data_IF_415366867893
#
_entry.id   IF_415366867893
#
_cell.length_a   1.000
_cell.length_b   1.000
_cell.length_c   1.000
_cell.angle_alpha   90.00
_cell.angle_beta   90.00
_cell.angle_gamma   90.00
#
_symmetry.space_group_name_H-M   'P 1'
#
loop_
_entity.id
_entity.type
_entity.pdbx_description
1 polymer ?
#
# COMPACT_ATOMS: atom_id res chain seq x y z
N UNK A 1 -1.39 -44.92 -11.53
CA UNK A 1 -0.78 -43.99 -10.90
C UNK A 1 -0.93 -42.77 -10.72
N UNK A 2 -1.42 -42.10 -10.09
CA UNK A 2 -1.58 -40.65 -9.92
C UNK A 2 -0.41 -39.53 -9.29
N UNK A 3 -0.04 -38.56 -10.13
CA UNK A 3 1.19 -37.91 -9.50
C UNK A 3 0.52 -37.25 -8.52
N UNK A 4 1.01 -36.23 -7.48
CA UNK A 4 0.53 -35.79 -6.67
C UNK A 4 0.49 -34.51 -6.79
N UNK A 5 -0.70 -33.58 -6.95
CA UNK A 5 -0.43 -32.37 -6.94
C UNK A 5 0.31 -31.22 -6.29
N UNK A 6 1.21 -30.46 -7.10
CA UNK A 6 2.48 -29.73 -6.58
C UNK A 6 1.39 -28.44 -5.66
N UNK A 7 1.16 -28.63 -4.64
CA UNK A 7 0.95 -27.88 -3.34
C UNK A 7 2.21 -26.63 -3.89
N UNK A 8 1.50 -25.25 -4.71
CA UNK A 8 2.16 -24.10 -4.78
C UNK A 8 2.01 -23.56 -3.34
N UNK A 9 3.50 -23.55 -2.60
CA UNK A 9 3.91 -22.29 -1.35
C UNK A 9 3.14 -21.33 -1.16
N UNK A 10 2.35 -21.20 -0.34
CA UNK A 10 1.96 -19.80 -0.22
C UNK A 10 2.71 -18.62 -0.40
N UNK A 11 2.50 -17.63 -0.76
CA UNK A 11 3.68 -16.74 -0.81
C UNK A 11 3.65 -15.81 0.76
N UNK A 12 4.98 -15.69 1.13
CA UNK A 12 5.21 -15.39 2.89
C UNK A 12 4.20 -14.25 2.87
N UNK A 13 3.00 -14.21 3.88
CA UNK A 13 2.50 -13.41 4.35
C UNK A 13 3.25 -12.09 4.73
N UNK A 14 3.22 -10.85 3.64
CA UNK A 14 3.66 -9.78 3.91
C UNK A 14 2.71 -9.42 5.22
N UNK A 15 3.22 -9.95 6.22
CA UNK A 15 2.87 -8.99 7.54
C UNK A 15 3.15 -7.41 7.25
N UNK A 16 2.28 -7.00 6.78
CA UNK A 16 1.64 -5.34 6.43
C UNK A 16 1.75 -5.06 8.06
N UNK A 17 2.03 -4.28 8.62
CA UNK A 17 2.18 -4.21 10.11
C UNK A 17 0.88 -3.28 9.94
N UNK A 18 -0.06 -3.86 11.60
CA UNK A 18 -1.40 -3.85 11.34
C UNK A 18 -1.75 -2.51 11.37
N UNK A 19 -0.96 -1.10 11.75
CA UNK A 19 -0.80 -0.28 12.15
C UNK A 19 -0.52 1.01 11.14
N UNK A 20 -0.06 0.39 9.90
CA UNK A 20 0.26 1.29 9.17
C UNK A 20 -0.52 1.64 7.90
N UNK A 21 -1.39 0.26 7.91
CA UNK A 21 -2.91 0.27 6.05
C UNK A 21 -3.83 0.42 7.24
N UNK A 22 -4.96 0.79 6.31
CA UNK A 22 -6.17 0.95 6.49
C UNK A 22 -7.14 -0.48 6.76
N UNK A 23 -7.75 -0.83 7.87
CA UNK A 23 -8.25 -1.81 8.14
C UNK A 23 -8.61 -2.81 6.75
N UNK A 24 -8.43 -3.78 7.10
CA UNK A 24 -9.06 -5.47 5.92
C UNK A 24 -10.42 -4.97 6.06
N UNK A 25 -10.45 -5.53 4.25
CA UNK A 25 -12.03 -5.87 4.09
C UNK A 25 -12.86 -6.32 4.91
N UNK A 26 -12.76 -7.27 5.10
CA UNK A 26 -13.43 -8.21 6.42
C UNK A 26 -14.17 -7.40 7.74
N UNK A 27 -13.08 -6.81 8.26
CA UNK A 27 -12.89 -5.80 9.06
C UNK A 27 -13.73 -4.85 8.52
N UNK A 28 -13.73 -4.05 7.83
CA UNK A 28 -14.85 -3.25 7.79
C UNK A 28 -16.28 -3.42 7.15
N UNK A 29 -16.33 -5.16 6.12
CA UNK A 29 -17.35 -5.70 6.46
C UNK A 29 -18.22 -5.56 8.05
N UNK A 30 -17.52 -6.49 9.02
CA UNK A 30 -17.74 -6.19 9.82
C UNK A 30 -18.37 -5.33 10.80
N UNK A 31 -17.87 -4.23 10.78
CA UNK A 31 -18.21 -2.69 11.10
C UNK A 31 -19.91 -2.35 10.54
N UNK A 32 -19.56 -2.33 9.35
CA UNK A 32 -20.64 -1.98 8.53
C UNK A 32 -22.20 -3.19 8.87
N UNK A 33 -21.47 -4.74 9.09
CA UNK A 33 -22.93 -5.12 9.57
C UNK A 33 -23.07 -5.01 10.64
N UNK A 34 -22.32 -4.47 11.71
CA UNK A 34 -22.46 -4.10 12.77
C UNK A 34 -23.33 -2.59 13.33
N UNK A 35 -23.05 -2.08 12.69
CA UNK A 35 -23.84 -0.49 12.41
C UNK A 35 -25.10 -0.86 11.77
N UNK A 36 -25.55 -2.18 10.69
CA UNK A 36 -26.54 -1.63 10.57
C UNK A 36 -27.74 -2.60 11.05
N UNK A 37 -26.90 -3.78 11.71
CA UNK A 37 -27.87 -4.42 12.75
C UNK A 37 -27.90 -4.34 14.07
N UNK A 38 -27.19 -3.24 14.39
CA UNK A 38 -27.36 -2.31 15.85
C UNK A 38 -28.93 -2.02 16.15
N UNK A 39 -29.88 -1.65 15.53
CA UNK A 39 -30.79 -1.10 15.69
C UNK A 39 -32.02 -2.14 15.78
N UNK A 40 -31.52 -3.25 15.54
CA UNK A 40 -32.46 -4.15 15.37
C UNK A 40 -32.06 -5.16 16.38
N UNK A 41 -30.31 -5.61 16.78
CA UNK A 41 -30.35 -6.49 18.01
C UNK A 41 -28.61 -6.20 18.20
N UNK A 42 -28.64 -4.87 18.75
CA UNK A 42 -27.28 -4.60 19.49
C UNK A 42 -26.58 -5.53 20.54
N UNK A 43 -26.76 -6.60 20.84
CA UNK A 43 -26.24 -6.87 21.54
C UNK A 43 -25.41 -8.15 20.71
N UNK A 44 -25.89 -8.35 19.34
CA UNK A 44 -25.18 -9.94 18.21
C UNK A 44 -23.61 -9.28 18.10
N UNK A 45 -23.07 -10.59 18.40
CA UNK A 45 -21.61 -10.53 18.07
C UNK A 45 -21.66 -11.39 16.58
N UNK A 46 -21.53 -10.11 15.55
CA UNK A 46 -20.97 -10.26 14.51
C UNK A 46 -20.43 -11.60 13.90
N UNK A 47 -19.18 -11.64 14.52
CA UNK A 47 -17.91 -12.17 14.60
C UNK A 47 -17.73 -13.55 14.79
N UNK A 48 -18.88 -13.60 15.52
CA UNK A 48 -19.13 -15.09 16.08
C UNK A 48 -20.35 -15.59 15.32
N UNK A 49 -21.21 -15.45 14.84
CA UNK A 49 -22.48 -15.89 14.20
C UNK A 49 -22.49 -16.21 12.79
N UNK A 50 -22.94 -17.16 12.64
CA UNK A 50 -23.49 -17.95 11.38
C UNK A 50 -24.32 -17.74 10.51
N UNK A 51 -24.39 -17.71 9.61
CA UNK A 51 -25.48 -17.89 8.65
C UNK A 51 -25.84 -19.55 7.93
N UNK A 52 -27.09 -19.75 8.05
CA UNK A 52 -27.49 -21.09 7.69
C UNK A 52 -28.02 -20.84 6.13
N UNK A 53 -28.31 -21.74 5.52
CA UNK A 53 -28.87 -21.48 4.32
C UNK A 53 -29.48 -22.68 3.69
N UNK A 54 -30.29 -22.79 2.38
CA UNK A 54 -30.77 -24.24 1.60
C UNK A 54 -30.13 -23.94 0.42
N UNK A 55 -29.39 -24.56 -0.19
CA UNK A 55 -29.35 -25.07 -1.47
C UNK A 55 -30.36 -25.51 -2.49
N UNK A 56 -31.43 -24.31 -3.33
CA UNK A 56 -32.49 -24.84 -3.93
C UNK A 56 -32.22 -25.44 -5.56
N UNK A 57 -31.29 -25.59 -5.96
CA UNK A 57 -30.42 -26.56 -6.99
C UNK A 57 -30.33 -27.89 -6.95
N UNK A 58 -29.90 -28.24 -5.61
CA UNK A 58 -29.95 -29.56 -5.22
C UNK A 58 -31.46 -30.65 -4.90
N UNK A 59 -31.58 -31.58 -5.69
CA UNK A 59 -32.60 -32.49 -5.11
C UNK A 59 -32.76 -32.63 -3.88
N UNK A 60 -34.15 -32.70 -3.01
CA UNK A 60 -33.77 -32.70 -1.37
C UNK A 60 -33.76 -34.38 -1.41
N UNK A 61 -32.46 -34.60 -1.00
CA UNK A 61 -32.62 -35.73 -0.48
C UNK A 61 -31.89 -35.16 1.44
N UNK A 62 -32.55 -35.89 2.19
CA UNK A 62 -32.99 -35.38 3.89
C UNK A 62 -31.11 -34.92 4.46
N UNK A 63 -31.45 -33.44 4.44
CA UNK A 63 -30.33 -32.77 5.31
C UNK A 63 -28.91 -32.63 4.11
N UNK A 64 -28.63 -32.89 3.19
CA UNK A 64 -27.40 -33.06 2.42
C UNK A 64 -27.23 -31.82 1.90
N UNK A 65 -28.31 -30.10 2.10
CA UNK A 65 -28.43 -29.43 1.16
C UNK A 65 -28.86 -28.45 2.00
N UNK A 66 -27.99 -28.31 3.54
CA UNK A 66 -28.08 -27.35 4.24
C UNK A 66 -26.48 -26.81 4.65
N UNK A 67 -25.92 -25.50 4.21
CA UNK A 67 -25.20 -25.13 4.46
C UNK A 67 -25.19 -24.43 5.74
N UNK A 68 -23.96 -24.12 6.27
CA UNK A 68 -23.38 -23.49 7.53
C UNK A 68 -21.88 -22.73 6.81
N UNK A 69 -22.32 -21.14 7.48
CA UNK A 69 -21.08 -20.31 6.97
C UNK A 69 -21.10 -19.48 7.98
N UNK A 70 -19.49 -19.20 7.97
CA UNK A 70 -19.49 -17.71 9.06
C UNK A 70 -20.24 -16.23 8.17
N UNK A 71 -20.95 -15.43 8.98
CA UNK A 71 -21.52 -14.20 8.70
C UNK A 71 -20.43 -13.99 7.56
N UNK A 72 -19.47 -13.41 8.25
CA UNK A 72 -18.45 -12.07 7.54
C UNK A 72 -18.40 -12.71 6.23
N UNK A 73 -17.95 -13.96 6.32
CA UNK A 73 -17.49 -14.32 4.50
C UNK A 73 -18.44 -14.50 3.84
N UNK A 74 -19.75 -15.18 4.05
CA UNK A 74 -20.80 -15.28 3.16
C UNK A 74 -21.26 -13.81 3.28
N UNK A 75 -21.34 -12.56 3.58
CA UNK A 75 -21.83 -11.01 3.10
C UNK A 75 -20.83 -10.74 2.15
N UNK A 76 -19.27 -10.97 2.20
CA UNK A 76 -18.72 -10.82 0.99
C UNK A 76 -19.10 -11.80 -0.14
N UNK A 77 -19.18 -13.06 -0.13
CA UNK A 77 -19.84 -13.29 -0.97
C UNK A 77 -20.92 -13.25 -1.61
N UNK A 78 -21.51 -12.94 -0.87
CA UNK A 78 -23.21 -11.64 -1.34
C UNK A 78 -22.86 -11.00 -1.95
N UNK A 79 -21.96 -9.97 -1.74
CA UNK A 79 -21.24 -8.47 -2.09
C UNK A 79 -20.63 -8.92 -4.01
N UNK A 80 -19.79 -10.64 -3.52
CA UNK A 80 -19.13 -10.28 -5.25
C UNK A 80 -20.30 -11.37 -5.66
N UNK A 81 -21.42 -11.93 -5.66
CA UNK A 81 -22.69 -12.56 -6.17
C UNK A 81 -22.21 -14.16 -6.23
N UNK A 82 -21.40 -14.42 -5.98
CA UNK A 82 -20.95 -15.96 -5.01
C UNK A 82 -22.22 -16.48 -4.32
N UNK A 83 -22.82 -15.75 -3.84
CA UNK A 83 -23.85 -16.50 -2.93
C UNK A 83 -24.58 -15.17 -3.37
N UNK A 84 -26.34 -15.84 -3.75
CA UNK A 84 -27.21 -15.10 -4.31
C UNK A 84 -28.74 -15.97 -3.82
N UNK A 85 -29.81 -14.98 -3.37
CA UNK A 85 -31.12 -15.39 -2.84
C UNK A 85 -32.06 -16.47 -4.07
N UNK A 86 -31.10 -16.28 -5.23
CA UNK A 86 -32.02 -16.85 -6.45
C UNK A 86 -31.98 -18.47 -6.62
N UNK A 87 -30.83 -18.50 -6.32
CA UNK A 87 -30.20 -20.17 -6.08
C UNK A 87 -30.36 -20.85 -4.55
N UNK A 88 -30.13 -20.22 -3.50
CA UNK A 88 -30.36 -20.21 -2.08
C UNK A 88 -31.88 -19.34 -0.82
N UNK A 89 -31.76 -20.87 -0.41
CA UNK A 89 -32.76 -19.83 0.09
C UNK A 89 -32.24 -20.20 2.32
N UNK A 90 -32.88 -18.85 2.35
CA UNK A 90 -32.24 -18.61 3.85
C UNK A 90 -33.06 -19.09 5.14
N UNK A 91 -31.97 -19.74 6.09
CA UNK A 91 -33.13 -20.48 6.74
C UNK A 91 -32.78 -19.39 8.26
N UNK A 92 -31.73 -18.93 8.57
CA UNK A 92 -31.79 -18.23 9.91
C UNK A 92 -30.02 -17.79 10.13
N UNK A 93 -29.85 -16.97 10.95
CA UNK A 93 -28.49 -16.53 11.99
C UNK A 93 -28.55 -17.81 13.04
N UNK A 94 -27.48 -17.66 13.88
CA UNK A 94 -27.11 -19.15 14.69
C UNK A 94 -25.64 -18.75 15.54
N UNK A 95 -25.65 -18.67 16.46
CA UNK A 95 -24.26 -18.37 17.43
C UNK A 95 -23.48 -19.72 16.76
N UNK A 96 -23.98 -20.65 16.51
CA UNK A 96 -23.07 -22.09 16.45
C UNK A 96 -23.27 -22.23 14.77
N UNK A 97 -22.00 -23.20 14.47
CA UNK A 97 -22.27 -23.96 13.16
C UNK A 97 -23.23 -25.02 12.90
N UNK A 98 -23.54 -25.64 14.06
CA UNK A 98 -24.44 -26.84 14.02
C UNK A 98 -25.80 -25.71 14.31
N UNK A 99 -26.78 -25.95 13.23
CA UNK A 99 -28.07 -25.41 13.27
C UNK A 99 -28.81 -26.89 13.23
N UNK A 100 -28.95 -27.18 14.58
CA UNK A 100 -30.07 -28.13 14.74
C UNK A 100 -31.04 -27.84 15.54
N UNK A 101 -32.02 -28.57 15.41
CA UNK A 101 -33.39 -28.53 15.88
C UNK A 101 -33.56 -27.75 17.11
N UNK A 102 -32.08 -28.00 18.11
CA UNK A 102 -32.11 -27.48 19.55
C UNK A 102 -31.48 -26.16 19.74
N UNK A 103 -31.00 -25.78 18.61
CA UNK A 103 -29.94 -24.22 18.30
C UNK A 103 -31.41 -23.67 17.55
N UNK A 104 -32.24 -22.43 18.34
CA UNK A 104 -32.84 -21.76 18.19
C UNK A 104 -32.20 -20.58 17.27
N UNK A 105 -32.56 -20.15 16.33
CA UNK A 105 -32.34 -18.76 15.45
C UNK A 105 -32.54 -17.92 16.15
N UNK A 106 -31.33 -16.94 15.79
CA UNK A 106 -31.25 -15.69 16.27
C UNK A 106 -32.51 -14.51 16.06
N UNK A 107 -33.58 -15.16 17.14
CA UNK A 107 -34.59 -13.99 17.16
C UNK A 107 -34.48 -12.61 17.69
N UNK A 108 -35.06 -11.03 16.94
CA UNK A 108 -35.98 -11.24 15.90
C UNK A 108 -35.81 -11.62 14.70
N UNK A 109 -34.71 -11.55 14.09
CA UNK A 109 -34.25 -11.49 12.09
C UNK A 109 -34.43 -12.85 11.75
N UNK A 110 -36.34 -13.09 11.65
CA UNK A 110 -36.79 -13.80 10.04
C UNK A 110 -36.21 -13.67 9.10
N UNK A 111 -36.40 -14.98 7.99
CA UNK A 111 -35.41 -15.27 6.40
C UNK A 111 -35.77 -13.80 5.79
N UNK A 112 -36.79 -13.42 5.82
CA UNK A 112 -37.13 -12.00 5.22
C UNK A 112 -35.96 -10.42 5.51
N UNK A 113 -35.51 -10.64 6.98
CA UNK A 113 -35.14 -9.82 7.42
C UNK A 113 -33.76 -9.94 6.90
N UNK A 114 -33.01 -11.11 7.16
CA UNK A 114 -31.92 -11.62 6.79
C UNK A 114 -31.35 -11.27 5.48
N UNK A 115 -32.36 -11.50 4.44
CA UNK A 115 -32.11 -11.38 3.15
C UNK A 115 -32.29 -9.77 2.62
N UNK A 116 -33.07 -9.12 3.71
CA UNK A 116 -32.86 -7.33 3.29
C UNK A 116 -31.45 -7.01 3.69
N UNK A 117 -30.98 -7.41 5.15
CA UNK A 117 -30.12 -7.39 5.79
C UNK A 117 -28.35 -7.37 4.86
N UNK A 118 -28.47 -8.70 3.84
CA UNK A 118 -27.21 -8.73 3.04
C UNK A 118 -27.75 -7.94 1.83
N UNK A 119 -28.95 -7.55 1.44
CA UNK A 119 -28.71 -6.81 0.16
C UNK A 119 -28.48 -5.49 0.38
N UNK A 120 -28.58 -5.14 1.80
CA UNK A 120 -28.39 -3.25 2.63
C UNK A 120 -26.70 -3.30 2.52
N UNK A 121 -26.01 -4.73 2.62
CA UNK A 121 -24.62 -4.65 3.42
C UNK A 121 -23.63 -4.70 1.92
N UNK A 122 -24.56 -5.26 0.83
CA UNK A 122 -24.00 -5.34 -0.76
C UNK A 122 -24.26 -3.83 -1.34
N UNK A 123 -25.31 -3.64 -1.15
CA UNK A 123 -25.70 -1.92 -1.85
C UNK A 123 -24.09 -0.93 -1.13
N UNK A 124 -24.29 -1.07 0.36
CA UNK A 124 -23.18 -0.01 0.63
C UNK A 124 -21.74 -0.38 0.82
N UNK A 125 -21.57 -1.81 1.28
CA UNK A 125 -20.23 -2.28 1.12
C UNK A 125 -18.96 -1.78 0.22
N UNK A 126 -19.06 -1.51 -1.21
CA UNK A 126 -18.41 -0.75 -2.05
C UNK A 126 -18.05 0.83 -1.44
N UNK A 127 -18.83 1.03 -1.54
CA UNK A 127 -19.04 3.09 -1.03
C UNK A 127 -18.01 3.18 0.50
N UNK A 128 -18.49 2.09 1.42
CA UNK A 128 -18.00 2.39 2.69
C UNK A 128 -17.10 2.15 2.78
N UNK A 129 -16.39 0.76 2.23
CA UNK A 129 -14.83 0.73 2.25
C UNK A 129 -13.90 1.69 1.68
N UNK A 130 -14.48 1.86 0.38
CA UNK A 130 -13.60 3.13 -0.53
C UNK A 130 -13.75 4.40 0.26
N UNK A 131 -14.42 4.74 1.27
CA UNK A 131 -14.70 6.27 2.18
C UNK A 131 -13.83 5.49 3.47
N UNK A 132 -13.76 4.96 3.77
CA UNK A 132 -12.92 4.20 4.77
C UNK A 132 -11.25 3.69 4.38
N UNK A 133 -10.89 3.88 2.99
CA UNK A 133 -9.17 4.36 2.80
C UNK A 133 -8.76 5.43 2.42
N UNK A 134 -10.01 6.29 2.64
CA UNK A 134 -9.71 7.91 2.47
C UNK A 134 -9.42 8.55 3.99
N UNK A 135 -10.83 8.60 4.80
CA UNK A 135 -10.82 8.37 6.03
C UNK A 135 -9.54 8.17 7.05
N UNK A 136 -9.26 6.74 6.81
CA UNK A 136 -8.02 6.46 7.25
C UNK A 136 -6.66 7.30 7.46
N UNK A 137 -6.65 7.85 6.68
CA UNK A 137 -5.08 8.98 6.87
C UNK A 137 -5.69 10.35 7.30
N UNK A 138 -7.04 10.50 7.12
CA UNK A 138 -7.26 11.85 8.47
C UNK A 138 -7.84 11.53 10.21
N UNK A 139 -7.66 10.42 10.45
CA UNK A 139 -7.62 10.07 12.15
C UNK A 139 -6.35 10.59 12.93
N UNK A 140 -6.93 11.17 13.74
CA UNK A 140 -6.02 11.97 14.82
C UNK A 140 -5.20 10.67 15.37
N UNK A 141 -3.66 11.51 15.95
CA UNK A 141 -3.16 9.80 16.43
C UNK A 141 -3.17 10.41 17.77
N UNK A 142 -2.26 9.88 18.96
CA UNK A 142 -2.29 9.99 20.00
C UNK A 142 -1.52 11.56 20.29
N UNK A 143 -0.60 12.34 19.11
CA UNK A 143 0.44 13.48 18.94
C UNK A 143 -1.01 14.34 18.97
N UNK A 144 -1.97 14.27 18.00
CA UNK A 144 -2.67 15.33 17.61
C UNK A 144 -2.53 15.70 16.61
N UNK A 145 -1.74 14.56 15.67
CA UNK A 145 -1.53 14.91 14.30
C UNK A 145 -2.21 14.07 13.48
N UNK A 146 -2.23 14.12 12.16
CA UNK A 146 -3.00 13.03 11.40
C UNK A 146 -2.05 12.43 10.88
N UNK A 147 -2.78 10.72 10.64
CA UNK A 147 -1.68 9.74 10.27
C UNK A 147 -1.59 9.66 8.55
N UNK A 148 -1.85 11.15 7.68
CA UNK A 148 -1.35 10.86 6.31
C UNK A 148 -0.31 11.96 6.84
N UNK A 149 -0.01 12.99 7.75
CA UNK A 149 1.00 13.63 8.33
C UNK A 149 2.28 12.93 8.84
N UNK A 150 2.18 12.24 9.66
CA UNK A 150 2.86 11.10 10.28
C UNK A 150 3.61 10.48 8.99
N UNK A 151 2.86 9.51 8.78
CA UNK A 151 3.08 9.32 6.81
C UNK A 151 4.29 9.92 6.01
N UNK A 152 3.81 11.40 5.95
CA UNK A 152 4.89 12.22 5.50
C UNK A 152 5.93 13.10 5.74
N UNK A 153 5.87 12.48 6.89
CA UNK A 153 7.37 12.75 7.91
C UNK A 153 7.82 11.80 8.12
N UNK A 154 7.78 10.69 7.89
CA UNK A 154 8.65 9.50 7.65
C UNK A 154 8.85 9.48 6.57
N UNK A 155 8.05 9.71 5.52
CA UNK A 155 8.51 9.73 4.06
C UNK A 155 9.81 11.08 4.03
N UNK A 156 9.97 11.75 4.57
CA UNK A 156 10.59 12.94 4.27
C UNK A 156 11.95 12.07 5.12
N UNK A 157 11.89 11.79 6.11
CA UNK A 157 12.97 11.06 7.05
C UNK A 157 13.90 9.83 6.08
N UNK A 158 12.44 9.40 5.34
CA UNK A 158 13.55 8.03 4.44
C UNK A 158 13.73 8.76 3.43
N UNK A 159 13.74 9.39 2.61
CA UNK A 159 14.23 10.00 1.67
C UNK A 159 15.71 10.83 2.01
N UNK A 160 16.00 11.49 3.17
CA UNK A 160 16.89 11.97 3.68
C UNK A 160 17.94 11.22 4.02
N UNK A 161 17.56 9.92 4.88
CA UNK A 161 18.60 8.64 4.81
C UNK A 161 18.88 8.23 3.58
N UNK A 162 17.94 7.33 2.75
CA UNK A 162 18.41 7.02 1.34
C UNK A 162 19.34 8.09 0.61
N UNK A 163 19.26 9.41 0.40
CA UNK A 163 20.03 10.15 -0.03
C UNK A 163 21.51 9.90 0.67
N UNK A 164 21.71 9.75 1.84
CA UNK A 164 22.35 10.09 2.33
C UNK A 164 23.69 8.51 2.34
N UNK A 165 22.51 7.63 1.83
CA UNK A 165 23.00 6.73 1.92
C UNK A 165 24.12 6.06 0.62
N UNK A 166 23.11 7.09 -0.86
CA UNK A 166 23.50 7.10 -1.87
C UNK A 166 24.71 8.04 -2.60
N UNK A 167 24.98 9.21 -1.26
CA UNK A 167 26.13 9.90 -1.14
C UNK A 167 27.51 8.78 -0.70
N UNK A 168 27.16 7.63 0.18
CA UNK A 168 28.26 7.17 1.22
C UNK A 168 28.86 6.20 -0.12
N UNK A 169 27.54 5.68 -0.73
CA UNK A 169 27.89 4.90 -2.29
C UNK A 169 28.41 5.85 -3.46
N UNK A 170 28.56 7.05 -3.64
CA UNK A 170 29.30 7.55 -4.66
C UNK A 170 28.19 8.10 -5.86
N UNK A 171 27.05 7.67 -5.82
CA UNK A 171 25.78 7.67 -6.71
C UNK A 171 25.44 9.27 -6.55
N UNK A 172 25.49 9.97 -5.51
CA UNK A 172 25.07 11.15 -5.29
C UNK A 172 25.78 12.09 -4.74
N UNK A 173 25.85 13.41 -4.59
CA UNK A 173 26.80 14.10 -3.85
C UNK A 173 25.87 14.81 -3.02
N UNK A 174 26.49 15.71 -2.20
CA UNK A 174 26.25 16.89 -1.25
C UNK A 174 25.30 17.82 -1.39
N UNK A 175 25.33 18.18 -3.22
CA UNK A 175 24.74 18.91 -3.29
C UNK A 175 23.32 18.69 -4.27
N UNK A 176 22.79 17.32 -4.20
CA UNK A 176 21.94 16.67 -4.21
C UNK A 176 20.80 16.22 -2.86
N UNK A 177 21.72 16.46 -1.72
CA UNK A 177 20.85 16.40 -0.64
C UNK A 177 20.52 17.81 0.16
N UNK A 178 21.42 18.73 -0.39
CA UNK A 178 21.10 19.89 -0.09
C UNK A 178 19.92 20.72 -1.12
N UNK A 179 19.97 20.02 -2.35
CA UNK A 179 18.50 20.07 -3.11
C UNK A 179 17.15 19.62 -2.89
N UNK A 180 17.37 18.10 -2.59
CA UNK A 180 16.45 17.16 -1.88
C UNK A 180 15.79 18.12 -0.69
N UNK A 181 16.75 18.35 0.86
CA UNK A 181 16.53 19.09 1.66
C UNK A 181 15.65 20.35 1.93
N UNK A 182 16.07 21.29 0.67
CA UNK A 182 15.25 22.64 0.82
C UNK A 182 13.51 21.90 0.00
N UNK A 183 13.86 21.27 -1.10
CA UNK A 183 12.89 20.68 -1.58
C UNK A 183 11.60 20.10 -0.06
N UNK A 184 11.99 19.56 0.68
CA UNK A 184 11.37 18.76 1.95
C UNK A 184 11.40 19.98 2.66
N UNK A 185 11.91 20.73 3.06
CA UNK A 185 11.31 21.58 3.93
C UNK A 185 9.70 22.38 4.01
N UNK A 186 9.73 22.61 2.95
CA UNK A 186 8.04 23.16 2.81
C UNK A 186 7.22 22.04 2.51
N UNK A 187 7.49 20.77 2.98
CA UNK A 187 6.84 19.44 3.20
C UNK A 187 6.56 19.41 4.80
N UNK A 188 7.84 19.36 5.07
CA UNK A 188 7.96 19.25 7.08
C UNK A 188 6.90 20.38 7.33
N UNK A 189 6.74 21.63 7.14
CA UNK A 189 5.56 22.71 8.11
C UNK A 189 4.22 22.18 7.78
N UNK A 190 3.40 21.88 8.95
CA UNK A 190 2.42 21.43 9.05
C UNK A 190 1.45 22.61 7.71
N UNK A 191 0.51 22.18 7.45
CA UNK A 191 -1.00 22.78 6.74
C UNK A 191 -0.80 24.43 7.22
N UNK A 192 -0.91 24.76 8.00
CA UNK A 192 -0.90 26.28 8.34
C UNK A 192 0.24 26.76 8.22
N UNK A 193 1.13 26.09 8.38
CA UNK A 193 2.82 27.00 7.80
C UNK A 193 2.70 27.95 6.55
N UNK A 194 3.12 28.98 6.71
CA UNK A 194 3.16 30.08 5.79
C UNK A 194 4.23 29.61 4.50
N UNK A 195 3.95 28.64 3.33
CA UNK A 195 4.51 28.65 2.26
C UNK A 195 5.28 29.23 1.68
N UNK A 196 5.15 30.74 1.83
CA UNK A 196 5.51 32.02 1.28
C UNK A 196 6.78 32.08 1.40
N UNK A 197 7.85 30.94 1.49
CA UNK A 197 9.52 30.82 1.10
C UNK A 197 9.20 30.66 -0.02
N UNK A 198 10.15 31.35 -0.91
CA UNK A 198 10.34 31.36 -2.26
C UNK A 198 11.06 29.65 -2.47
N UNK A 199 10.45 29.00 -3.01
CA UNK A 199 11.21 27.51 -3.43
C UNK A 199 12.36 28.03 -4.31
N UNK A 200 13.66 27.90 -4.31
CA UNK A 200 14.45 27.96 -5.50
C UNK A 200 15.25 27.30 -6.36
N UNK A 201 13.91 25.59 -6.75
CA UNK A 201 14.15 25.01 -7.34
C UNK A 201 12.75 24.68 -7.65
N UNK A 202 11.98 23.44 -8.45
CA UNK A 202 10.98 23.61 -9.40
C UNK A 202 10.80 21.88 -8.67
N UNK A 203 9.87 21.67 -8.35
CA UNK A 203 9.00 20.00 -8.29
C UNK A 203 8.10 19.78 -9.52
N UNK A 204 8.19 19.11 -10.03
CA UNK A 204 7.11 18.36 -11.26
C UNK A 204 7.00 16.89 -10.62
N UNK A 205 5.21 16.97 -10.69
CA UNK A 205 5.14 15.18 -11.15
C UNK A 205 4.83 14.49 -12.41
N UNK A 206 5.25 13.24 -12.39
CA UNK A 206 5.46 12.78 -13.68
C UNK A 206 4.41 11.98 -14.66
N UNK A 207 4.06 11.85 -15.55
CA UNK A 207 3.08 11.30 -16.13
C UNK A 207 3.99 10.42 -17.48
N UNK A 208 3.04 9.77 -18.13
CA UNK A 208 3.65 9.12 -19.82
C UNK A 208 2.15 8.78 -20.25
N UNK A 209 2.59 8.50 -21.41
CA UNK A 209 1.45 8.80 -22.68
C UNK A 209 2.35 7.56 -23.77
N UNK A 210 1.59 6.61 -24.35
CA UNK A 210 2.03 5.95 -25.30
C UNK A 210 0.68 6.07 -26.78
N UNK A 211 1.88 7.18 -27.37
CA UNK A 211 1.31 7.92 -28.34
C UNK A 211 -0.12 8.34 -28.24
N UNK A 212 -1.28 8.29 -28.80
CA UNK A 212 -2.26 8.77 -28.46
C UNK A 212 -3.14 8.49 -27.17
N UNK A 213 -2.53 7.53 -26.26
CA UNK A 213 -3.37 6.40 -25.54
C UNK A 213 -3.19 7.49 -24.11
N UNK A 214 -3.97 7.73 -23.25
CA UNK A 214 -4.07 8.68 -22.28
C UNK A 214 -3.13 8.50 -21.53
N UNK A 215 -3.35 9.78 -20.52
CA UNK A 215 -2.32 9.95 -19.76
C UNK A 215 -1.81 9.10 -18.52
N UNK A 216 -0.87 8.51 -18.40
CA UNK A 216 -0.48 7.51 -17.50
C UNK A 216 0.06 8.04 -16.29
N UNK A 217 -0.70 8.81 -15.03
CA UNK A 217 -0.10 9.39 -13.72
C UNK A 217 0.50 8.37 -13.27
N UNK A 218 2.20 8.00 -12.75
CA UNK A 218 2.93 7.81 -11.92
C UNK A 218 2.53 8.38 -10.82
N UNK A 219 1.91 7.58 -10.03
CA UNK A 219 1.22 8.14 -8.51
C UNK A 219 2.47 7.64 -7.74
N UNK A 220 2.96 9.16 -7.04
CA UNK A 220 3.73 9.03 -6.20
C UNK A 220 5.37 9.44 -6.66
N UNK A 221 5.29 9.97 -7.56
CA UNK A 221 6.47 10.03 -8.28
C UNK A 221 6.82 11.30 -8.46
N UNK A 222 7.80 11.90 -8.66
CA UNK A 222 8.40 13.46 -8.36
C UNK A 222 10.02 13.73 -8.95
N UNK A 223 9.52 14.88 -9.44
CA UNK A 223 11.26 15.36 -9.78
C UNK A 223 11.81 16.68 -9.52
N UNK A 224 12.65 16.86 -8.97
CA UNK A 224 12.92 18.11 -8.47
C UNK A 224 14.44 18.27 -8.97
N UNK A 225 14.38 19.69 -9.64
CA UNK A 225 15.52 20.82 -10.64
C UNK A 225 15.82 21.46 -10.18
N UNK A 226 17.00 21.88 -9.76
CA UNK A 226 17.70 22.95 -9.08
C UNK A 226 17.06 24.30 -9.63
N UNK A 227 16.36 24.77 -10.86
CA UNK A 227 16.73 26.08 -11.35
C UNK A 227 15.03 26.17 -10.44
N UNK A 228 14.70 27.06 -10.10
CA UNK A 228 12.92 27.71 -10.53
C UNK A 228 12.47 27.88 -11.53
N UNK A 229 11.19 27.34 -12.38
CA UNK A 229 10.96 27.76 -13.61
C UNK A 229 9.11 27.89 -13.18
N UNK A 230 8.89 29.02 -13.42
CA UNK A 230 6.98 29.43 -13.55
C UNK A 230 6.02 28.43 -14.66
N UNK A 231 6.70 27.31 -15.64
CA UNK A 231 6.15 26.78 -16.79
C UNK A 231 6.52 25.37 -16.75
N UNK A 232 5.84 24.64 -16.91
CA UNK A 232 6.43 23.00 -17.19
C UNK A 232 7.82 22.69 -18.27
N UNK A 233 8.52 22.16 -18.16
CA UNK A 233 9.82 21.71 -18.34
C UNK A 233 9.50 21.55 -19.77
N UNK A 234 10.02 22.17 -21.02
CA UNK A 234 10.13 21.34 -22.54
C UNK A 234 12.12 20.87 -22.37
N UNK A 235 12.45 19.64 -22.79
CA UNK A 235 13.22 19.20 -22.57
C UNK A 235 13.72 19.04 -23.24
N UNK A 236 14.10 20.54 -24.43
CA UNK A 236 14.50 20.60 -25.85
C UNK A 236 15.92 21.02 -26.19
N UNK A 237 16.37 21.33 -24.81
CA UNK A 237 17.89 22.13 -24.30
C UNK A 237 18.64 21.49 -23.16
N UNK A 238 19.57 21.10 -23.23
CA UNK A 238 20.63 20.72 -22.12
C UNK A 238 20.94 22.18 -21.21
N UNK A 239 20.70 21.86 -20.39
CA UNK A 239 20.90 22.55 -19.11
C UNK A 239 21.50 21.95 -18.31
N UNK A 240 22.76 21.76 -17.45
CA UNK A 240 23.56 21.47 -16.34
C UNK A 240 23.24 21.85 -15.22
N UNK A 241 22.18 21.13 -14.35
CA UNK A 241 21.95 21.03 -13.07
C UNK A 241 21.45 20.20 -12.45
N UNK A 242 21.40 20.14 -11.48
CA UNK A 242 21.77 18.79 -10.60
C UNK A 242 19.49 18.72 -10.52
N UNK A 243 19.59 17.15 -10.87
CA UNK A 243 17.81 17.02 -10.72
C UNK A 243 18.21 15.77 -10.05
N UNK A 244 16.70 15.06 -9.41
CA UNK A 244 16.54 14.61 -8.52
C UNK A 244 15.18 13.67 -8.94
N UNK A 245 15.79 12.25 -9.45
CA UNK A 245 14.32 11.75 -9.55
C UNK A 245 14.01 10.99 -8.59
N UNK A 246 12.62 10.41 -8.18
CA UNK A 246 12.23 9.58 -7.33
C UNK A 246 10.81 8.77 -7.79
N UNK A 247 11.19 7.87 -7.96
CA UNK A 247 10.09 6.89 -8.05
C UNK A 247 9.49 6.22 -6.84
N UNK A 248 8.66 5.35 -6.78
CA UNK A 248 8.15 4.47 -5.65
C UNK A 248 8.64 3.03 -5.88
N UNK A 249 8.93 2.35 -6.68
CA UNK A 249 9.89 1.35 -7.22
C UNK A 249 11.66 1.60 -6.64
N UNK A 250 11.94 2.59 -7.73
CA UNK A 250 13.42 2.47 -7.59
C UNK A 250 14.36 3.31 -6.85
N UNK A 251 13.04 3.96 -5.92
CA UNK A 251 14.05 4.89 -5.15
C UNK A 251 14.45 6.22 -5.77
N UNK A 252 15.31 7.37 -4.49
CA UNK A 252 16.00 8.11 -5.21
C UNK A 252 17.14 8.01 -6.32
N UNK A 253 16.81 8.42 -7.22
CA UNK A 253 18.01 9.16 -8.62
C UNK A 253 18.70 10.28 -8.80
N UNK A 254 19.56 10.81 -8.94
CA UNK A 254 20.39 11.67 -9.82
C UNK A 254 21.28 11.82 -10.94
N UNK A 255 20.92 12.78 -11.46
CA UNK A 255 21.61 13.35 -12.70
C UNK A 255 21.86 14.60 -12.55
N UNK A 256 22.89 15.14 -13.32
CA UNK A 256 23.17 16.18 -13.82
C UNK A 256 22.29 16.98 -15.00
N UNK A 257 20.91 16.79 -15.18
CA UNK A 257 20.55 17.38 -16.19
C UNK A 257 18.90 16.61 -16.52
N UNK A 258 18.03 17.38 -16.69
CA UNK A 258 16.64 17.03 -17.47
C UNK A 258 16.46 16.27 -18.32
N UNK A 259 17.29 16.34 -19.35
CA UNK A 259 17.63 15.75 -20.39
C UNK A 259 18.35 14.31 -20.18
N UNK A 260 19.62 14.61 -19.29
CA UNK A 260 19.63 12.99 -18.92
C UNK A 260 18.69 11.88 -18.44
N UNK A 261 17.99 12.59 -17.29
CA UNK A 261 16.98 12.34 -16.14
C UNK A 261 16.27 11.66 -17.53
N UNK A 262 15.65 12.46 -18.65
CA UNK A 262 14.32 11.92 -19.40
C UNK A 262 14.82 11.17 -20.56
N UNK A 263 16.58 11.11 -21.08
CA UNK A 263 16.99 9.54 -21.73
C UNK A 263 17.15 8.41 -20.66
N UNK A 264 17.43 8.68 -19.22
CA UNK A 264 17.03 7.05 -18.36
C UNK A 264 15.28 6.80 -18.41
N UNK A 265 14.49 7.65 -18.02
CA UNK A 265 13.43 7.23 -18.16
C UNK A 265 13.00 6.83 -19.69
N UNK A 266 13.70 7.04 -20.76
CA UNK A 266 13.23 6.70 -21.85
C UNK A 266 13.68 5.24 -21.89
N UNK A 267 14.65 5.21 -21.76
CA UNK A 267 15.76 3.66 -21.52
C UNK A 267 15.08 2.25 -20.94
N UNK A 268 14.48 2.55 -19.63
CA UNK A 268 13.48 2.56 -18.70
C UNK A 268 12.36 1.88 -19.68
N UNK A 269 11.37 3.26 -19.91
CA UNK A 269 10.70 2.55 -20.29
C UNK A 269 10.36 2.09 -21.97
N UNK A 270 11.76 1.45 -21.85
CA UNK A 270 11.67 0.58 -23.27
C UNK A 270 11.73 -0.83 -22.67
N UNK A 271 11.89 -1.10 -21.71
CA UNK A 271 12.61 -2.58 -21.25
C UNK A 271 11.20 -2.97 -20.92
N UNK A 272 10.97 -3.85 -21.14
CA UNK A 272 9.38 -4.58 -21.24
C UNK A 272 9.00 -4.81 -19.66
N UNK A 273 9.68 -5.10 -18.73
CA UNK A 273 9.11 -5.68 -17.41
C UNK A 273 8.75 -4.24 -16.84
N UNK A 274 9.36 -3.04 -16.99
CA UNK A 274 9.52 -1.69 -16.75
C UNK A 274 7.78 -1.11 -17.20
N UNK A 275 7.27 -1.29 -18.42
CA UNK A 275 6.24 -0.90 -19.20
C UNK A 275 4.91 -2.05 -18.44
N UNK A 276 5.69 -3.26 -18.26
CA UNK A 276 4.44 -4.20 -18.13
C UNK A 276 4.39 -3.56 -16.65
N UNK A 277 4.79 -3.28 -15.31
CA UNK A 277 4.89 -2.69 -14.07
C UNK A 277 3.80 -1.11 -14.10
N UNK A 278 4.37 -0.47 -15.50
CA UNK A 278 3.84 0.97 -15.65
C UNK A 278 2.17 0.83 -16.37
N UNK A 279 2.24 -0.12 -16.74
CA UNK A 279 0.75 -0.31 -17.76
C UNK A 279 -0.23 -0.77 -16.40
N UNK A 280 0.43 -1.94 -15.69
CA UNK A 280 -0.42 -3.00 -14.46
C UNK A 280 -1.04 -1.13 -13.54
N UNK A 281 0.06 -0.02 -13.30
CA UNK A 281 -0.28 1.12 -12.72
C UNK A 281 -1.46 2.43 -13.09
N UNK A 282 -1.79 1.96 -14.95
CA UNK A 282 -2.27 2.33 -15.65
C UNK A 282 -4.40 1.90 -14.78
N UNK A 283 -4.43 1.18 -14.56
CA UNK A 283 -5.84 0.64 -14.33
C UNK A 283 -7.04 0.55 -15.46
N UNK A 284 -6.11 0.42 -16.69
CA UNK A 284 -7.08 0.15 -18.03
C UNK A 284 -7.72 -0.88 -18.12
N UNK A 285 -9.65 -0.72 -17.88
CA UNK A 285 -10.25 -1.39 -17.48
C UNK A 285 -10.78 -2.62 -19.27
N UNK A 286 -9.56 -2.03 -19.84
CA UNK A 286 -9.56 -3.04 -21.18
C UNK A 286 -8.37 -4.06 -21.05
N UNK A 287 -8.17 -4.95 -21.78
CA UNK A 287 -6.55 -5.29 -22.92
C UNK A 287 -6.57 -3.77 -23.11
N UNK A 288 -5.46 -3.57 -22.64
CA UNK A 288 -4.83 -2.27 -23.54
C UNK A 288 -4.32 -3.46 -24.37
N UNK A 289 -5.00 -2.53 -25.69
CA UNK A 289 -4.63 -2.96 -26.90
C UNK A 289 -2.86 -2.28 -26.90
N UNK A 290 -1.95 -3.43 -26.29
CA UNK A 290 -0.43 -3.58 -26.03
C UNK A 290 -0.20 -2.63 -27.19
N UNK A 291 0.15 -0.93 -26.55
CA UNK A 291 0.79 0.18 -27.29
C UNK A 291 2.07 -0.80 -28.30
N UNK A 292 2.06 -0.96 -29.14
CA UNK A 292 2.91 -1.98 -29.93
C UNK A 292 4.51 -1.52 -29.50
N UNK A 293 4.83 -2.82 -29.03
CA UNK A 293 5.92 -2.99 -28.18
C UNK A 293 7.14 -1.29 -28.88
N UNK A 294 7.11 -1.22 -30.31
CA UNK A 294 7.66 -0.23 -30.63
C UNK A 294 7.12 0.92 -29.88
N UNK A 295 6.23 1.81 -28.68
CA UNK A 295 5.68 2.78 -28.70
C UNK A 295 6.84 3.44 -27.83
N UNK A 296 7.50 4.53 -28.35
CA UNK A 296 8.42 5.43 -26.96
C UNK A 296 7.23 5.67 -26.70
N UNK A 297 7.16 6.00 -24.73
CA UNK A 297 6.76 6.63 -24.02
C UNK A 297 7.38 7.92 -23.76
N UNK A 298 6.10 8.92 -23.99
CA UNK A 298 6.46 10.20 -24.10
C UNK A 298 6.01 10.48 -22.63
N UNK A 299 7.08 11.52 -21.77
CA UNK A 299 7.16 11.87 -20.46
C UNK A 299 6.80 13.04 -20.11
N UNK A 300 5.65 13.56 -19.31
CA UNK A 300 4.92 15.10 -19.79
C UNK A 300 4.99 15.27 -17.89
N UNK A 301 5.27 16.72 -17.62
CA UNK A 301 5.72 17.21 -16.05
C UNK A 301 4.79 17.94 -15.85
N UNK A 302 4.44 17.82 -14.77
CA UNK A 302 3.61 18.54 -14.27
C UNK A 302 3.72 19.76 -13.38
N UNK A 303 3.82 20.81 -12.90
CA UNK A 303 4.63 21.42 -11.72
C UNK A 303 3.49 21.18 -10.27
N UNK A 304 4.45 21.10 -9.58
CA UNK A 304 3.84 21.07 -8.13
C UNK A 304 4.22 21.88 -7.28
N UNK A 305 3.20 22.42 -6.65
CA UNK A 305 3.49 23.80 -5.63
C UNK A 305 3.04 23.59 -4.13
N UNK A 306 3.56 23.88 -2.94
CA UNK A 306 3.44 23.98 -1.75
C UNK A 306 4.04 22.42 -1.04
N UNK A 307 3.35 21.87 -0.96
CA UNK A 307 3.63 20.57 0.34
C UNK A 307 3.35 19.43 -0.80
N UNK A 308 4.11 19.38 -1.40
CA UNK A 308 4.31 18.51 -3.09
C UNK A 308 3.56 16.44 -2.23
N UNK A 309 4.06 16.20 -1.35
CA UNK A 309 4.38 15.36 -0.92
C UNK A 309 2.59 14.77 -0.53
N UNK A 310 2.29 15.77 0.04
CA UNK A 310 0.44 15.72 0.69
C UNK A 310 0.02 15.71 -0.22
N UNK A 311 -0.24 16.52 -1.57
CA UNK A 311 -0.12 16.10 -2.93
C UNK A 311 -0.40 14.81 -3.48
N UNK A 312 0.66 14.48 -3.39
CA UNK A 312 1.18 12.97 -4.29
C UNK A 312 0.79 11.83 -3.47
N UNK A 313 0.42 12.33 -1.85
CA UNK A 313 -0.15 11.11 -0.94
C UNK A 313 -1.57 11.09 -0.97
N UNK A 314 -2.33 12.63 -1.26
CA UNK A 314 -3.67 12.61 -1.53
C UNK A 314 -3.41 12.27 -3.14
N UNK A 315 -3.17 12.30 -4.13
CA UNK A 315 -3.57 11.30 -5.40
C UNK A 315 -3.59 9.88 -5.28
N UNK A 316 -2.43 9.01 -4.42
CA UNK A 316 -2.17 7.84 -4.34
C UNK A 316 -3.56 7.18 -3.14
N UNK A 317 -3.97 7.81 -2.37
CA UNK A 317 -5.18 7.95 -1.97
C UNK A 317 -5.90 7.55 -2.85
N UNK A 318 -6.38 8.21 -3.85
CA UNK A 318 -7.32 8.12 -5.02
C UNK A 318 -7.42 7.17 -5.90
N UNK A 319 -6.21 7.09 -6.41
CA UNK A 319 -5.57 5.81 -6.89
C UNK A 319 -6.10 4.24 -6.16
N UNK A 320 -5.85 4.48 -4.42
CA UNK A 320 -6.58 3.37 -4.17
C UNK A 320 -7.59 2.62 -4.52
N UNK A 321 -8.22 3.64 -4.10
CA UNK A 321 -9.64 3.55 -3.84
C UNK A 321 -10.40 3.19 -5.40
N UNK A 322 -10.09 3.83 -6.86
CA UNK A 322 -10.03 3.61 -7.68
C UNK A 322 -9.76 2.04 -8.20
N UNK A 323 -8.58 2.10 -7.98
CA UNK A 323 -8.01 0.22 -7.78
C UNK A 323 -8.80 -0.43 -6.95
N UNK A 324 -9.49 -0.20 -5.53
CA UNK A 324 -10.06 -1.36 -5.08
C UNK A 324 -11.63 -1.07 -6.00
N UNK A 325 -12.49 -0.25 -6.71
CA UNK A 325 -13.38 -0.12 -7.65
C UNK A 325 -13.43 -0.91 -8.63
N UNK A 326 -12.27 -1.41 -9.05
CA UNK A 326 -11.85 -2.52 -10.25
C UNK A 326 -11.57 -3.62 -9.78
N UNK A 327 -11.25 -4.06 -8.55
CA UNK A 327 -10.98 -5.25 -7.78
C UNK A 327 -12.50 -5.36 -7.80
N UNK A 328 -13.21 -5.04 -6.89
CA UNK A 328 -14.79 -4.99 -6.26
C UNK A 328 -15.65 -5.70 -8.48
N UNK A 329 -15.11 -4.98 -9.28
CA UNK A 329 -15.81 -5.04 -10.85
C UNK A 329 -15.46 -6.54 -11.33
N UNK A 330 -14.37 -6.79 -10.90
CA UNK A 330 -13.51 -8.20 -11.50
C UNK A 330 -13.79 -9.26 -10.52
N UNK A 331 -14.37 -9.04 -8.94
CA UNK A 331 -15.01 -10.21 -8.15
C UNK A 331 -16.26 -10.07 -8.42
N UNK A 332 -16.80 -9.34 -8.70
CA UNK A 332 -18.25 -9.51 -9.26
C UNK A 332 -18.41 -10.53 -10.36
N UNK A 333 -17.86 -10.29 -11.63
CA UNK A 333 -17.97 -10.58 -12.99
C UNK A 333 -17.38 -12.01 -12.25
N UNK A 334 -16.38 -12.64 -11.66
CA UNK A 334 -15.86 -13.72 -11.59
C UNK A 334 -16.49 -14.48 -11.13
N UNK A 335 -17.53 -14.12 -9.76
CA UNK A 335 -17.97 -14.50 -8.54
C UNK A 335 -17.03 -14.96 -7.71
N UNK A 336 -16.03 -14.13 -7.12
CA UNK A 336 -14.98 -14.73 -6.11
C UNK A 336 -15.33 -15.08 -4.70
N UNK A 337 -15.30 -15.89 -3.94
CA UNK A 337 -15.16 -16.19 -2.57
C UNK A 337 -14.84 -15.33 -2.27
N UNK A 338 -14.80 -14.95 -0.60
CA UNK A 338 -14.27 -14.28 0.23
C UNK A 338 -12.36 -14.10 0.70
N UNK A 339 -11.83 -15.47 0.00
CA UNK A 339 -10.74 -15.61 0.32
C UNK A 339 -9.83 -14.65 -0.89
N UNK A 340 -10.43 -15.34 -2.17
CA UNK A 340 -9.97 -14.95 -3.40
C UNK A 340 -9.96 -13.48 -3.43
N UNK A 341 -10.75 -12.64 -3.02
CA UNK A 341 -11.59 -11.52 -3.29
C UNK A 341 -10.65 -10.48 -2.17
N UNK A 342 -10.25 -11.10 -1.05
CA UNK A 342 -9.59 -10.24 0.05
C UNK A 342 -7.84 -10.27 -0.53
N UNK A 343 -7.41 -11.40 -1.20
CA UNK A 343 -5.87 -11.79 -1.52
C UNK A 343 -6.17 -10.57 -3.13
N UNK A 344 -6.75 -10.57 -3.99
CA UNK A 344 -7.13 -9.65 -4.86
C UNK A 344 -7.01 -8.03 -4.57
N UNK A 345 -7.48 -7.76 -3.40
CA UNK A 345 -7.62 -6.31 -2.97
C UNK A 345 -6.04 -5.97 -2.50
N UNK A 346 -5.48 -7.23 -1.60
CA UNK A 346 -4.35 -7.06 -1.41
C UNK A 346 -3.25 -7.17 -2.65
N UNK A 347 -3.26 -8.13 -3.43
CA UNK A 347 -2.26 -8.19 -4.28
C UNK A 347 -2.57 -6.76 -5.34
N UNK A 348 -3.63 -6.45 -5.22
CA UNK A 348 -3.51 -4.95 -6.89
C UNK A 348 -3.09 -3.86 -6.24
N UNK A 349 -4.02 -3.75 -4.83
CA UNK A 349 -3.08 -2.64 -3.84
C UNK A 349 -1.67 -2.55 -3.12
N UNK A 350 -1.14 -4.01 -3.00
CA UNK A 350 0.38 -3.96 -2.70
C UNK A 350 1.30 -4.07 -3.50
N UNK A 351 1.08 -4.49 -4.72
CA UNK A 351 1.99 -4.03 -5.75
C UNK A 351 2.03 -2.64 -6.27
N UNK A 352 1.14 -1.95 -6.12
CA UNK A 352 1.14 -0.92 -6.59
C UNK A 352 1.19 0.67 -6.10
N UNK A 353 0.41 0.41 -4.66
CA UNK A 353 0.35 1.52 -3.75
C UNK A 353 1.34 1.37 -2.75
N UNK A 354 2.10 2.10 -2.68
CA UNK A 354 3.65 1.95 -2.24
C UNK A 354 3.37 2.85 -0.70
N UNK A 355 2.58 2.40 0.14
CA UNK A 355 2.74 3.23 1.68
C UNK A 355 4.07 2.40 2.53
N UNK A 356 4.76 1.63 1.90
CA UNK A 356 5.87 1.02 3.02
C UNK A 356 7.47 1.66 2.91
N UNK A 357 7.42 2.69 3.73
CA UNK A 357 8.78 3.32 4.02
C UNK A 357 9.95 2.82 4.29
N UNK A 358 9.52 1.27 4.99
CA UNK A 358 10.75 0.53 5.94
C UNK A 358 10.82 -0.63 5.03
N UNK A 359 10.30 -0.91 3.90
CA UNK A 359 10.91 -2.05 3.34
C UNK A 359 11.99 -1.47 2.48
N UNK A 360 11.80 -0.28 1.88
CA UNK A 360 12.67 0.53 1.11
C UNK A 360 14.18 1.18 1.84
N UNK A 361 14.28 1.11 3.32
CA UNK A 361 14.65 1.43 4.18
C UNK A 361 15.95 0.23 4.29
N UNK A 362 15.22 -0.84 4.49
CA UNK A 362 15.70 -2.31 4.63
C UNK A 362 16.52 -2.85 3.45
N UNK A 363 16.04 -2.30 2.41
CA UNK A 363 16.42 -2.77 0.75
C UNK A 363 18.19 -1.99 0.93
N UNK A 364 17.74 -0.71 1.32
CA UNK A 364 19.02 0.03 0.99
C UNK A 364 20.12 -0.39 2.22
N UNK A 365 19.63 -0.24 3.22
CA UNK A 365 20.32 -1.20 4.37
C UNK A 365 21.47 -2.15 3.88
N UNK A 366 20.82 -3.19 3.40
CA UNK A 366 21.11 -3.99 2.80
C UNK A 366 22.00 -3.88 1.48
N UNK A 367 22.07 -3.49 0.46
CA UNK A 367 22.54 -2.47 -0.18
C UNK A 367 23.96 -2.08 0.20
N UNK A 368 24.03 -1.04 1.11
CA UNK A 368 25.01 -0.52 1.60
C UNK A 368 25.79 -1.66 2.06
N UNK A 369 25.41 -2.35 3.45
CA UNK A 369 25.96 -3.53 4.17
C UNK A 369 26.71 -4.12 2.50
N UNK A 370 25.91 -4.82 1.93
CA UNK A 370 26.55 -5.55 0.77
C UNK A 370 27.66 -5.00 0.03
N UNK A 371 27.57 -3.56 -0.83
CA UNK A 371 28.71 -2.85 -1.14
C UNK A 371 29.42 -2.35 -0.46
N UNK A 372 29.71 -2.33 1.05
CA UNK A 372 31.04 -1.64 1.70
C UNK A 372 31.36 -2.96 2.28
N UNK A 373 30.59 -3.97 2.54
CA UNK A 373 31.28 -5.25 3.08
C UNK A 373 32.95 -6.26 2.63
N UNK A 374 33.55 -6.65 3.29
CA UNK A 374 34.75 -7.37 2.68
C UNK A 374 34.59 -8.33 1.94
N UNK A 375 35.55 -8.44 1.06
CA UNK A 375 35.06 -9.96 0.05
C UNK A 375 35.23 -10.84 0.74
N UNK A 376 35.87 -11.35 1.76
CA UNK A 376 35.37 -12.77 2.90
C UNK A 376 34.17 -12.73 3.05
N UNK A 377 33.50 -11.82 3.29
CA UNK A 377 32.23 -11.51 3.79
C UNK A 377 30.83 -12.07 3.03
N UNK A 378 31.23 -10.96 1.43
CA UNK A 378 30.57 -11.47 0.54
C UNK A 378 30.59 -12.90 0.23
N UNK A 379 32.03 -13.58 0.59
CA UNK A 379 31.95 -15.63 0.18
C UNK A 379 31.32 -16.20 1.21
N UNK A 380 30.85 -15.60 2.22
CA UNK A 380 30.17 -16.10 3.18
C UNK A 380 28.47 -16.89 2.73
N UNK A 381 28.23 -18.10 3.25
CA UNK A 381 26.66 -18.57 2.19
C UNK A 381 25.84 -17.87 3.50
N UNK A 382 24.64 -17.50 3.37
CA UNK A 382 23.64 -16.50 3.68
C UNK A 382 23.21 -17.36 5.12
N UNK A 383 23.31 -18.38 5.31
CA UNK A 383 23.13 -19.04 6.72
C UNK A 383 24.23 -18.71 7.68
N UNK A 384 25.45 -18.32 7.27
CA UNK A 384 27.07 -17.25 8.10
C UNK A 384 26.93 -15.75 8.19
N UNK A 385 25.75 -15.18 6.95
CA UNK A 385 25.93 -14.05 7.25
C UNK A 385 24.45 -13.48 7.83
N UNK A 386 23.94 -14.67 8.25
CA UNK A 386 22.56 -13.98 8.97
C UNK A 386 23.33 -13.66 10.83
N UNK A 387 23.80 -15.22 10.68
CA UNK A 387 24.94 -15.60 12.25
C UNK A 387 25.22 -14.50 12.43
N UNK A 388 26.66 -14.29 11.80
CA UNK A 388 27.24 -12.44 11.65
C UNK A 388 26.41 -11.19 12.06
N UNK A 389 25.49 -10.96 11.48
CA UNK A 389 24.57 -10.01 11.78
C UNK A 389 23.63 -10.17 13.08
N UNK A 390 23.36 -11.19 13.76
CA UNK A 390 23.31 -11.34 15.04
C UNK A 390 24.14 -10.88 15.66
N UNK A 391 25.42 -11.58 16.12
CA UNK A 391 26.41 -11.31 16.15
C UNK A 391 26.84 -9.93 16.34
N UNK A 392 27.09 -9.37 15.24
CA UNK A 392 27.34 -7.80 15.09
C UNK A 392 26.27 -6.67 15.81
N UNK A 393 24.72 -7.01 15.43
CA UNK A 393 23.72 -5.94 16.17
C UNK A 393 24.11 -5.98 18.03
N UNK A 394 23.83 -8.08 18.28
CA UNK A 394 24.77 -7.84 19.94
C UNK A 394 25.66 -7.04 20.51
N UNK A 395 27.13 -7.31 19.40
CA UNK A 395 28.05 -6.48 20.22
C UNK A 395 27.90 -4.68 19.97
N UNK A 396 27.22 -4.27 18.63
CA UNK A 396 26.74 -3.50 18.70
C UNK A 396 25.78 -2.87 19.90
N UNK A 397 24.92 -3.42 20.68
CA UNK A 397 23.98 -3.51 21.55
C UNK A 397 24.76 -3.19 22.87
N UNK A 398 25.74 -4.16 23.02
CA UNK A 398 26.90 -4.16 24.22
C UNK A 398 27.50 -2.83 24.39
N UNK A 399 28.08 -2.27 23.24
CA UNK A 399 28.98 -1.30 23.29
C UNK A 399 27.99 -0.02 23.20
N UNK A 400 26.46 0.29 22.85
CA UNK A 400 26.18 1.03 23.20
C UNK A 400 25.64 1.45 24.82
N UNK A 401 25.46 0.30 25.47
CA UNK A 401 24.98 -0.17 26.68
C UNK A 401 26.43 -0.19 27.73
N UNK A 402 27.14 -0.33 27.60
CA UNK A 402 28.53 -0.03 28.26
C UNK A 402 29.01 1.30 27.93
N UNK A 403 28.96 2.25 26.87
CA UNK A 403 28.79 3.54 26.93
C UNK A 403 28.00 4.15 27.60
N UNK A 404 26.72 4.09 27.66
CA UNK A 404 25.30 4.41 28.54
C UNK A 404 25.46 4.16 30.01
N UNK A 405 26.13 2.74 30.24
CA UNK A 405 26.27 2.79 31.64
C UNK A 405 27.70 3.49 32.25
N UNK A 406 29.05 3.45 31.47
CA UNK A 406 29.81 4.36 31.64
C UNK A 406 29.63 5.90 32.23
N UNK A 407 28.74 6.57 30.83
CA UNK A 407 28.09 7.84 31.43
C UNK A 407 27.61 8.00 32.30
N UNK A 408 27.01 6.88 32.91
CA UNK A 408 25.76 7.50 34.05
C UNK A 408 26.86 6.99 35.40
N UNK A 409 27.85 6.05 35.28
CA UNK A 409 28.42 5.76 36.64
C UNK A 409 29.98 6.90 36.47
N UNK A 410 30.28 7.36 35.08
CA UNK A 410 31.63 8.21 35.31
C UNK A 410 31.22 10.04 34.96
N UNK A 411 29.89 9.93 34.64
CA UNK A 411 29.83 11.36 34.66
C UNK A 411 29.07 12.28 35.75
N UNK A 412 29.13 12.05 37.00
CA UNK A 412 29.02 12.21 37.88
C UNK A 412 30.17 13.10 38.39
N UNK A 413 30.34 13.63 38.98
CA UNK A 413 31.74 13.89 39.97
C UNK A 413 31.04 13.47 41.21
N UNK A 414 31.80 12.54 42.06
CA UNK A 414 31.62 12.34 43.33
C UNK A 414 32.13 13.37 43.90
N UNK A 415 30.55 13.88 44.38
CA UNK A 415 30.61 14.73 45.49
C UNK A 415 31.37 14.16 47.57
N UNK A 416 32.44 13.95 46.68
CA UNK A 416 33.12 13.43 48.30
C UNK A 416 32.80 15.01 49.37
N UNK A 417 31.92 14.47 50.16
CA UNK A 417 31.70 15.23 51.67
C UNK A 417 33.27 16.52 52.22
#
# INVERSE_FOLDING_TARGET
MNLPLITSIPPPQRSLASDTYPPGFSKATQELASTLLSPLKPELDVQTTWLTYLDSKEIPDEGANIHSVPLIPSLIEHFTGLLNWTDHDVQGLYPTPSSTSQTPAIQPLGRAAIATFYTRVSQQLEQFYSQKLADYWSIATSDGETKGHQFVAEQIECMKSECAVQIALEKMTTGHYSLLSAALAACATGPDGNTAELQPHSVYGLSASAGDSPLLSLYGAFVIARRLRDEPVQIDQEELEDVLLFTPHDGLEAFASLTQMNEALARQGAEPDYRRRLLADSGADQPVQAAPDSSILQWQYTLLEGNFLSLLHTRQITRQQSMFAQAVQLARTQRMDAVCFEQSIVQLLGSEVYFDHHWRLDRLDNDLVESQMPAWWKTMKQSQRIEWHEQAQRFGQSVVNIRKNSKDHFGQPDNDS
#
